data_IF_382478498865
#
_entry.id   IF_382478498865
#
_cell.length_a   1.000
_cell.length_b   1.000
_cell.length_c   1.000
_cell.angle_alpha   90.00
_cell.angle_beta   90.00
_cell.angle_gamma   90.00
#
_symmetry.space_group_name_H-M   'P 1'
#
loop_
_entity.id
_entity.type
_entity.pdbx_description
1 polymer ?
#
# COMPACT_ATOMS: atom_id res chain seq x y z
N UNK A 1 29.29 -53.67 34.58
CA UNK A 1 27.88 -53.68 34.47
C UNK A 1 27.67 -51.76 34.71
N UNK A 2 27.71 -51.08 33.56
CA UNK A 2 27.77 -50.99 32.49
C UNK A 2 26.13 -50.81 31.85
N UNK A 3 25.15 -50.17 32.65
CA UNK A 3 23.93 -49.60 31.94
C UNK A 3 24.05 -47.26 31.57
N UNK A 4 24.34 -47.40 30.05
CA UNK A 4 23.86 -47.22 29.27
C UNK A 4 23.89 -45.41 28.91
N UNK A 5 25.33 -45.19 28.69
CA UNK A 5 25.14 -43.61 28.08
C UNK A 5 24.42 -43.25 26.89
N UNK A 6 24.18 -44.44 25.82
CA UNK A 6 23.46 -44.68 25.00
C UNK A 6 22.11 -44.24 24.97
N UNK A 7 21.86 -44.08 26.44
CA UNK A 7 20.27 -43.83 26.76
C UNK A 7 19.90 -42.86 26.87
N UNK A 8 21.03 -42.05 27.86
CA UNK A 8 20.64 -40.80 27.87
C UNK A 8 20.34 -39.39 26.27
N UNK A 9 21.52 -39.69 25.75
CA UNK A 9 21.64 -39.38 24.16
C UNK A 9 20.80 -39.38 23.56
N UNK A 10 20.02 -40.27 23.33
CA UNK A 10 18.82 -40.50 22.57
C UNK A 10 16.93 -39.87 23.14
N UNK A 11 17.51 -39.91 24.26
CA UNK A 11 16.24 -39.20 25.35
C UNK A 11 16.41 -37.02 25.28
N UNK A 12 17.72 -36.83 24.70
CA UNK A 12 17.98 -36.16 24.43
C UNK A 12 17.51 -35.07 22.99
N UNK A 13 18.03 -35.96 21.96
CA UNK A 13 17.53 -36.25 20.75
C UNK A 13 15.80 -36.37 20.15
N UNK A 14 15.48 -37.06 21.23
CA UNK A 14 14.09 -36.96 20.74
C UNK A 14 12.87 -36.02 20.98
N UNK A 15 13.51 -35.20 22.25
CA UNK A 15 12.83 -34.31 23.06
C UNK A 15 12.76 -32.62 21.70
N UNK A 16 14.45 -32.86 21.59
CA UNK A 16 14.34 -31.51 20.67
C UNK A 16 13.59 -31.78 19.11
N UNK A 17 13.55 -33.00 18.58
CA UNK A 17 12.92 -33.43 17.50
C UNK A 17 11.16 -33.06 17.82
N UNK A 18 10.57 -33.48 18.96
CA UNK A 18 9.41 -33.22 19.61
C UNK A 18 9.51 -31.67 19.73
N UNK A 19 9.65 -31.07 20.22
CA UNK A 19 9.88 -29.24 20.31
C UNK A 19 10.03 -28.51 18.75
N UNK A 20 10.85 -29.21 17.83
CA UNK A 20 10.90 -28.82 16.40
C UNK A 20 9.69 -29.08 15.68
N UNK A 21 8.79 -30.24 15.69
CA UNK A 21 7.90 -30.44 15.44
C UNK A 21 6.67 -29.50 16.12
N UNK A 22 6.60 -29.10 17.12
CA UNK A 22 5.70 -28.23 17.44
C UNK A 22 5.75 -27.03 17.32
N UNK A 23 7.12 -26.82 17.29
CA UNK A 23 7.18 -25.13 16.48
C UNK A 23 7.00 -25.60 14.56
N UNK A 24 6.77 -25.94 14.08
CA UNK A 24 6.39 -26.32 12.64
C UNK A 24 5.13 -26.12 12.35
N UNK A 25 4.66 -27.13 13.84
CA UNK A 25 3.25 -26.88 13.55
C UNK A 25 2.21 -25.68 13.81
N UNK A 26 2.82 -24.94 15.08
CA UNK A 26 2.42 -23.62 15.23
C UNK A 26 2.96 -22.39 14.33
N UNK A 27 4.06 -22.85 13.06
CA UNK A 27 4.51 -21.96 11.97
C UNK A 27 3.11 -21.93 11.05
N UNK A 28 2.87 -23.26 10.93
CA UNK A 28 1.98 -23.84 10.21
C UNK A 28 0.65 -23.19 9.93
N UNK A 29 0.66 -23.37 11.40
CA UNK A 29 -1.31 -23.14 12.04
C UNK A 29 -1.72 -21.83 11.45
N UNK A 30 -0.63 -20.60 11.35
CA UNK A 30 -0.72 -19.60 10.96
C UNK A 30 -0.99 -18.87 9.65
N UNK A 31 -0.81 -19.99 9.01
CA UNK A 31 -1.16 -19.43 7.16
C UNK A 31 -2.59 -20.12 6.66
N UNK A 32 -2.70 -20.85 7.60
CA UNK A 32 -4.28 -21.46 7.00
C UNK A 32 -5.13 -21.00 7.35
N UNK A 33 -5.30 -19.69 8.01
CA UNK A 33 -6.79 -18.66 8.44
C UNK A 33 -7.33 -18.09 7.39
N UNK A 34 -6.90 -18.18 6.40
CA UNK A 34 -7.50 -17.12 5.11
C UNK A 34 -8.10 -17.39 3.83
N UNK A 35 -8.62 -18.79 4.06
CA UNK A 35 -9.29 -19.26 2.59
C UNK A 35 -10.35 -20.07 3.23
N UNK A 36 -12.22 -19.04 3.22
CA UNK A 36 -12.93 -19.50 2.93
C UNK A 36 -14.08 -19.19 3.32
N UNK A 37 -14.48 -18.07 2.43
CA UNK A 37 -15.94 -18.00 2.24
C UNK A 37 -16.80 -17.94 1.06
N UNK A 38 -17.03 -19.69 0.91
CA UNK A 38 -17.46 -20.17 -0.67
C UNK A 38 -18.62 -19.37 -0.63
N UNK A 39 -18.48 -19.05 -2.13
CA UNK A 39 -19.87 -18.69 -2.84
C UNK A 39 -20.39 -19.81 -2.85
N UNK A 40 -21.88 -19.99 -2.77
CA UNK A 40 -23.15 -21.16 -2.93
C UNK A 40 -24.10 -20.15 -2.76
N UNK A 41 -25.01 -19.50 -4.22
CA UNK A 41 -26.42 -19.97 -4.07
C UNK A 41 -26.74 -19.16 -5.47
N UNK A 42 -26.98 -20.14 -6.21
CA UNK A 42 -27.44 -19.70 -7.94
C UNK A 42 -28.77 -19.14 -7.85
N UNK A 43 -29.31 -18.56 -8.52
CA UNK A 43 -30.45 -18.23 -9.01
C UNK A 43 -31.75 -17.80 -7.22
N UNK A 44 -32.36 -16.76 -7.52
CA UNK A 44 -33.90 -16.46 -7.29
C UNK A 44 -33.60 -14.95 -7.20
N UNK A 45 -34.88 -14.71 -8.21
CA UNK A 45 -35.60 -13.23 -8.65
C UNK A 45 -34.75 -11.84 -8.61
N UNK A 46 -34.86 -11.75 -10.25
CA UNK A 46 -35.35 -10.65 -11.07
C UNK A 46 -35.51 -9.10 -9.79
N UNK A 47 -34.81 -8.32 -10.49
CA UNK A 47 -35.11 -6.88 -10.29
C UNK A 47 -34.22 -6.08 -8.56
N UNK A 48 -33.15 -6.00 -8.95
CA UNK A 48 -32.57 -5.10 -8.32
C UNK A 48 -30.95 -4.06 -8.51
N UNK A 49 -31.06 -3.42 -9.53
CA UNK A 49 -29.96 -2.00 -9.76
C UNK A 49 -29.00 -2.60 -10.66
N UNK A 50 -28.73 -2.91 -11.43
CA UNK A 50 -27.57 -2.54 -12.04
C UNK A 50 -26.60 -1.50 -11.93
N UNK A 51 -25.99 -1.31 -10.57
CA UNK A 51 -25.48 -0.33 -10.03
C UNK A 51 -24.37 0.22 -11.01
N UNK A 52 -24.25 0.78 -12.30
CA UNK A 52 -23.38 1.20 -12.67
C UNK A 52 -22.69 1.83 -11.94
N UNK A 53 -21.48 1.32 -11.29
CA UNK A 53 -19.89 2.18 -10.92
C UNK A 53 -20.03 3.48 -12.30
N UNK A 54 -20.72 4.16 -11.79
CA UNK A 54 -20.60 5.71 -12.49
C UNK A 54 -19.17 5.64 -12.23
N UNK A 55 -18.42 5.26 -13.59
CA UNK A 55 -17.22 6.03 -13.04
C UNK A 55 -17.23 7.56 -12.76
N UNK A 56 -16.72 8.07 -11.41
CA UNK A 56 -16.25 9.35 -10.78
C UNK A 56 -15.47 9.46 -11.57
N UNK A 57 -15.97 10.68 -12.37
CA UNK A 57 -15.44 11.96 -13.18
C UNK A 57 -14.00 11.86 -12.65
N UNK A 58 -12.87 11.01 -13.21
CA UNK A 58 -11.37 10.81 -12.89
C UNK A 58 -11.43 12.46 -12.45
N UNK A 59 -11.43 12.96 -11.32
CA UNK A 59 -10.60 14.38 -11.15
C UNK A 59 -9.05 14.21 -10.86
N UNK A 60 -8.82 14.85 -12.45
CA UNK A 60 -7.87 14.20 -13.10
C UNK A 60 -6.35 15.30 -12.53
N UNK A 61 -5.19 14.54 -12.12
CA UNK A 61 -3.85 15.58 -11.52
C UNK A 61 -3.66 16.05 -13.15
N UNK A 62 -3.24 17.05 -12.06
CA UNK A 62 -3.21 18.16 -13.31
C UNK A 62 -2.11 19.23 -13.14
N UNK A 63 -0.74 18.53 -13.69
CA UNK A 63 0.78 18.36 -13.82
C UNK A 63 1.26 19.37 -14.68
N UNK A 64 1.61 20.14 -14.06
CA UNK A 64 2.39 21.44 -14.75
C UNK A 64 3.99 21.54 -14.48
N UNK A 65 4.72 20.90 -15.52
CA UNK A 65 5.96 20.46 -15.24
C UNK A 65 6.64 21.52 -17.02
N UNK A 66 7.55 22.06 -16.75
CA UNK A 66 8.48 22.89 -17.57
C UNK A 66 9.87 23.80 -16.99
N UNK A 67 10.83 23.74 -17.82
CA UNK A 67 11.64 24.84 -17.31
C UNK A 67 12.67 23.95 -16.23
N UNK A 68 12.91 22.62 -16.16
CA UNK A 68 12.74 21.95 -14.68
C UNK A 68 12.26 22.09 -13.61
N UNK A 69 11.27 22.40 -13.61
CA UNK A 69 10.19 22.78 -12.46
C UNK A 69 8.85 21.75 -12.70
N UNK A 70 7.70 20.90 -11.73
CA UNK A 70 6.99 20.45 -12.07
C UNK A 70 5.96 20.86 -10.69
N UNK A 71 5.24 21.08 -10.87
CA UNK A 71 3.92 21.56 -9.98
C UNK A 71 2.32 20.27 -10.20
N UNK A 72 2.17 19.30 -9.29
CA UNK A 72 1.85 18.02 -9.51
C UNK A 72 0.70 18.65 -8.31
N UNK A 73 -1.11 18.67 -8.63
CA UNK A 73 -1.95 19.36 -8.37
C UNK A 73 -2.76 17.46 -8.41
N UNK A 74 -3.59 17.25 -6.84
CA UNK A 74 -4.22 15.74 -6.97
C UNK A 74 -5.22 17.02 -6.47
N UNK A 75 -6.38 15.60 -7.19
CA UNK A 75 -8.40 16.09 -6.61
C UNK A 75 -8.52 15.10 -5.45
N UNK A 76 -9.29 15.64 -5.01
CA UNK A 76 -9.95 14.93 -3.75
C UNK A 76 -9.78 13.59 -3.89
N UNK A 77 -9.94 12.96 -4.85
CA UNK A 77 -10.39 11.89 -4.81
C UNK A 77 -8.58 11.07 -5.08
N UNK A 78 -7.93 11.86 -5.71
CA UNK A 78 -6.56 11.07 -5.93
C UNK A 78 -5.93 11.41 -4.88
N UNK A 79 -6.69 12.42 -4.05
CA UNK A 79 -5.74 12.82 -2.55
C UNK A 79 -5.75 11.53 -1.27
N UNK A 80 -7.29 10.60 -1.83
CA UNK A 80 -7.93 9.23 -1.16
C UNK A 80 -6.86 8.34 -1.64
N UNK A 81 -6.96 8.29 -3.02
CA UNK A 81 -5.88 7.17 -3.47
C UNK A 81 -4.90 7.08 -3.19
N UNK A 82 -3.89 8.45 -2.69
CA UNK A 82 -2.82 8.50 -2.55
C UNK A 82 -2.52 7.84 -1.35
N UNK A 83 -3.66 8.42 0.03
CA UNK A 83 -3.71 8.05 1.17
C UNK A 83 -3.30 6.60 1.55
N UNK A 84 -4.30 5.87 0.23
CA UNK A 84 -4.55 4.61 0.47
C UNK A 84 -3.29 3.73 -0.24
N UNK A 85 -2.21 4.39 -0.65
CA UNK A 85 -1.06 3.68 -1.18
C UNK A 85 -0.84 3.99 -2.88
N UNK A 86 -2.00 4.26 -3.60
CA UNK A 86 -1.97 4.55 -4.64
C UNK A 86 -1.72 5.41 -5.48
N UNK A 87 -0.61 5.22 -5.62
CA UNK A 87 0.47 6.82 -5.96
C UNK A 87 -0.28 7.14 -8.16
N UNK A 88 -0.74 8.45 -8.05
CA UNK A 88 -1.06 8.64 -9.28
C UNK A 88 -0.03 9.05 -10.29
N UNK A 89 0.45 8.44 -11.69
CA UNK A 89 1.85 8.65 -12.32
C UNK A 89 1.97 9.75 -13.02
N UNK A 90 3.07 10.61 -13.05
CA UNK A 90 3.05 11.53 -13.60
C UNK A 90 3.28 11.18 -15.18
N UNK A 91 2.65 12.70 -15.80
CA UNK A 91 2.68 12.52 -17.27
C UNK A 91 4.31 12.32 -17.90
N UNK A 92 3.85 11.59 -19.00
CA UNK A 92 5.39 11.30 -19.72
C UNK A 92 6.38 12.70 -19.79
N UNK A 93 7.42 12.21 -19.85
CA UNK A 93 8.40 13.43 -20.63
C UNK A 93 9.17 14.30 -19.33
N UNK A 94 8.76 13.56 -17.97
CA UNK A 94 9.51 14.33 -16.97
C UNK A 94 10.84 13.96 -16.48
N UNK A 95 11.64 14.43 -16.78
CA UNK A 95 13.37 14.24 -16.01
C UNK A 95 13.08 13.05 -14.76
N UNK A 96 13.80 12.24 -14.95
CA UNK A 96 13.53 11.08 -14.05
C UNK A 96 14.33 11.46 -12.53
N UNK A 97 15.08 12.61 -12.40
CA UNK A 97 15.02 13.35 -11.39
C UNK A 97 13.66 13.32 -10.20
N UNK A 98 13.01 14.32 -11.16
CA UNK A 98 12.04 14.63 -10.61
C UNK A 98 10.45 13.93 -10.26
N UNK A 99 10.59 12.73 -11.34
CA UNK A 99 9.95 11.52 -11.22
C UNK A 99 10.00 10.94 -9.63
N UNK A 100 10.92 10.61 -9.66
CA UNK A 100 12.11 9.76 -8.19
C UNK A 100 11.64 10.88 -6.91
N UNK A 101 11.90 12.53 -7.04
CA UNK A 101 11.47 13.03 -6.08
C UNK A 101 9.84 12.69 -5.69
N UNK A 102 9.13 12.66 -6.90
CA UNK A 102 7.73 12.88 -6.78
C UNK A 102 7.22 11.60 -6.06
N UNK A 103 7.93 10.71 -6.46
CA UNK A 103 7.37 9.26 -5.71
C UNK A 103 7.80 9.29 -4.31
N UNK A 104 8.84 9.46 -4.08
CA UNK A 104 9.92 9.64 -2.41
C UNK A 104 8.37 10.84 -1.54
N UNK A 105 8.06 11.85 -1.84
CA UNK A 105 7.11 12.78 -1.40
C UNK A 105 6.15 11.98 -1.42
N UNK A 106 5.55 11.65 -2.36
CA UNK A 106 4.21 10.91 -2.61
C UNK A 106 3.99 9.57 -1.44
N UNK A 107 4.82 8.92 -1.28
CA UNK A 107 4.98 7.41 -1.07
C UNK A 107 5.31 8.46 0.95
N UNK A 108 6.12 9.32 1.21
CA UNK A 108 6.62 9.99 2.15
C UNK A 108 5.06 10.41 3.00
N UNK A 109 4.38 10.87 2.10
CA UNK A 109 3.38 11.74 2.86
C UNK A 109 2.15 11.34 2.60
N UNK A 110 1.80 9.95 2.56
CA UNK A 110 0.45 9.15 2.55
C UNK A 110 -0.55 9.43 3.62
N UNK A 111 0.46 9.52 4.50
CA UNK A 111 -0.33 9.94 6.22
C UNK A 111 -1.06 11.18 6.19
N UNK A 112 0.00 12.04 5.55
CA UNK A 112 -0.52 13.45 5.82
C UNK A 112 -1.76 13.44 4.73
N UNK A 113 -1.48 13.11 3.09
CA UNK A 113 -2.82 13.09 2.40
C UNK A 113 -3.75 12.26 2.80
N UNK A 114 -3.95 11.06 3.76
CA UNK A 114 -4.84 10.14 4.59
C UNK A 114 -5.42 12.13 5.56
N UNK A 115 -4.77 12.85 6.01
CA UNK A 115 -5.64 13.60 7.00
C UNK A 115 -6.30 14.91 6.74
N UNK A 116 -5.00 15.19 5.04
CA UNK A 116 -5.86 16.36 4.89
C UNK A 116 -7.55 15.74 3.38
N UNK A 117 -7.49 14.40 2.91
CA UNK A 117 -8.52 13.63 2.41
C UNK A 117 -9.85 13.65 3.56
N UNK A 118 -9.78 13.30 4.73
CA UNK A 118 -10.70 13.57 5.75
C UNK A 118 -11.20 14.84 6.27
N UNK A 119 -10.21 15.64 6.23
CA UNK A 119 -10.91 17.27 5.97
C UNK A 119 -11.37 17.88 5.49
N UNK A 120 -11.35 17.36 4.13
CA UNK A 120 -11.66 17.97 2.47
C UNK A 120 -10.88 18.79 2.03
N UNK A 121 -9.60 18.82 2.23
CA UNK A 121 -8.75 19.08 1.72
C UNK A 121 -8.10 18.51 0.37
N UNK A 122 -6.91 19.13 -0.26
CA UNK A 122 -6.44 18.52 -1.52
C UNK A 122 -4.81 18.14 -1.70
N UNK A 123 -4.23 17.43 -1.45
CA UNK A 123 -2.72 17.31 -1.27
C UNK A 123 -2.41 17.75 -2.91
N UNK A 124 -1.19 18.49 -2.96
CA UNK A 124 -0.41 19.25 -4.22
C UNK A 124 1.09 18.90 -4.00
N UNK A 125 2.19 18.66 -5.19
CA UNK A 125 3.35 18.80 -5.06
C UNK A 125 4.09 19.93 -5.56
N UNK A 126 5.14 20.25 -5.62
CA UNK A 126 6.03 21.33 -5.78
C UNK A 126 7.25 20.84 -5.82
N UNK A 127 8.06 20.38 -7.10
CA UNK A 127 9.37 19.45 -7.51
C UNK A 127 10.02 20.45 -8.22
N UNK A 128 11.59 20.69 -8.02
CA UNK A 128 12.09 21.80 -9.12
C UNK A 128 13.47 20.57 -8.93
N UNK A 129 13.96 20.91 -10.27
CA UNK A 129 15.92 20.33 -10.55
C UNK A 129 16.74 20.89 -9.65
N UNK A 130 16.22 22.32 -8.63
CA UNK A 130 17.26 23.09 -8.64
C UNK A 130 17.09 23.36 -7.08
N UNK A 131 17.85 22.93 -6.29
CA UNK A 131 17.56 22.38 -5.01
C UNK A 131 17.30 23.59 -3.82
N UNK A 132 17.65 24.61 -4.46
CA UNK A 132 17.28 26.35 -3.54
C UNK A 132 16.25 26.31 -3.62
N UNK A 133 15.65 25.92 -4.60
CA UNK A 133 14.16 26.56 -4.83
C UNK A 133 13.05 25.97 -3.83
N UNK A 134 11.81 26.39 -3.53
CA UNK A 134 11.30 25.83 -2.52
C UNK A 134 10.49 24.65 -3.35
N UNK A 135 10.99 23.19 -2.82
CA UNK A 135 9.99 21.52 -2.91
C UNK A 135 9.57 21.16 -1.91
N UNK A 136 8.01 20.72 -1.76
CA UNK A 136 8.18 19.85 -1.07
C UNK A 136 5.97 19.54 -1.03
N UNK A 137 5.66 18.89 -0.36
CA UNK A 137 4.39 19.14 -0.25
C UNK A 137 3.24 19.57 0.44
N UNK A 138 2.38 20.25 -0.13
CA UNK A 138 1.70 21.06 0.30
C UNK A 138 -0.15 20.74 0.36
N UNK A 139 -1.02 21.52 0.87
CA UNK A 139 -2.11 21.33 1.36
C UNK A 139 -3.12 22.51 0.18
N UNK A 140 -4.14 22.44 -0.92
CA UNK A 140 -4.54 23.35 -1.07
C UNK A 140 -6.18 23.40 -1.09
N UNK A 141 -7.24 23.97 -0.93
CA UNK A 141 -8.49 24.00 -0.99
C UNK A 141 -9.36 23.01 -2.25
N UNK A 142 -9.35 22.27 -2.45
CA UNK A 142 -10.69 21.46 -3.32
C UNK A 142 -12.11 22.41 -3.01
#
# INVERSE_FOLDING_TARGET
MITTESEVQTRSRAGWLARLAVLVALIGGLLAASTTAASASAAATAGARTAKMAAAPMATMTASCGGGRCTVYLSKAETRDLAAGRVPGLPGGVPWQLRAGYYALAYGHKWFAQQYANRGWCSGFRLSIYPWESQGYFGYAC
#
